data_IF_806010760942
#
_entry.id   IF_806010760942
#
_cell.length_a   1.000
_cell.length_b   1.000
_cell.length_c   1.000
_cell.angle_alpha   90.00
_cell.angle_beta   90.00
_cell.angle_gamma   90.00
#
_symmetry.space_group_name_H-M   'P 1'
#
loop_
_entity.id
_entity.type
_entity.pdbx_description
1 polymer ?
#
# COMPACT_ATOMS: atom_id res chain seq x y z
N UNK A 1 2.83 22.17 4.93
CA UNK A 1 4.23 21.09 4.24
C UNK A 1 4.11 19.79 5.03
N UNK A 2 3.86 18.56 4.62
CA UNK A 2 4.07 16.91 5.52
C UNK A 2 5.72 16.74 5.30
N UNK A 3 6.16 16.87 6.70
CA UNK A 3 7.43 16.72 6.41
C UNK A 3 8.03 14.97 5.63
N UNK A 4 8.91 14.98 4.79
CA UNK A 4 9.39 13.53 4.08
C UNK A 4 9.27 12.53 4.70
N UNK A 5 10.04 13.02 6.13
CA UNK A 5 9.88 11.99 7.01
C UNK A 5 8.40 10.72 7.41
N UNK A 6 7.54 11.50 7.17
CA UNK A 6 6.32 10.69 7.52
C UNK A 6 6.13 9.79 6.74
N UNK A 7 6.54 10.23 5.09
CA UNK A 7 5.90 8.95 4.38
C UNK A 7 7.21 8.11 4.39
N UNK A 8 8.77 8.41 4.65
CA UNK A 8 9.37 7.31 4.56
C UNK A 8 9.23 6.30 5.59
N UNK A 9 8.32 7.19 7.27
CA UNK A 9 8.22 5.91 8.02
C UNK A 9 7.37 5.03 7.76
N UNK A 10 5.84 5.99 7.07
CA UNK A 10 5.12 4.83 6.70
C UNK A 10 5.36 3.83 5.81
N UNK A 11 6.52 3.90 4.66
CA UNK A 11 6.72 2.99 3.72
C UNK A 11 7.53 1.91 4.57
N UNK A 12 8.49 2.13 5.91
CA UNK A 12 9.48 1.23 6.42
C UNK A 12 7.98 0.01 7.19
N UNK A 13 7.08 1.07 7.75
CA UNK A 13 6.24 0.71 8.83
C UNK A 13 5.29 -0.75 7.99
N UNK A 14 5.20 -0.14 6.56
CA UNK A 14 4.76 -1.19 5.59
C UNK A 14 5.23 -2.30 5.50
N UNK A 15 6.76 -1.87 5.32
CA UNK A 15 7.54 -3.00 4.51
C UNK A 15 8.23 -3.79 5.93
N UNK A 16 7.70 -3.61 6.89
CA UNK A 16 8.52 -4.06 7.83
C UNK A 16 8.30 -5.70 8.38
N UNK A 17 7.51 -5.73 7.78
CA UNK A 17 6.89 -7.34 7.64
C UNK A 17 7.83 -8.26 7.16
N UNK A 18 8.40 -9.25 7.82
CA UNK A 18 9.51 -10.01 7.23
C UNK A 18 9.66 -10.66 5.86
N UNK A 19 8.49 -10.88 5.55
CA UNK A 19 7.80 -11.46 3.92
C UNK A 19 7.83 -10.30 3.28
N UNK A 20 7.18 -9.09 3.92
CA UNK A 20 6.68 -8.00 2.44
C UNK A 20 8.23 -7.70 1.62
N UNK A 21 9.12 -7.37 2.37
CA UNK A 21 10.52 -7.09 1.18
C UNK A 21 10.87 -8.30 0.07
N UNK A 22 11.00 -9.28 0.42
CA UNK A 22 11.32 -10.90 -0.32
C UNK A 22 10.34 -10.38 -1.40
N UNK A 23 8.87 -10.86 -0.98
CA UNK A 23 7.92 -10.82 -1.90
C UNK A 23 7.60 -9.79 -2.79
N UNK A 24 7.95 -8.63 -2.43
CA UNK A 24 7.59 -7.45 -3.34
C UNK A 24 9.20 -7.44 -4.15
N UNK A 25 10.68 -7.96 -3.93
CA UNK A 25 11.49 -8.38 -4.77
C UNK A 25 11.43 -8.92 -5.96
N UNK A 26 10.56 -10.10 -5.44
CA UNK A 26 10.27 -11.39 -6.25
C UNK A 26 9.17 -11.05 -7.86
N UNK A 27 8.02 -10.26 -6.72
CA UNK A 27 7.12 -9.49 -8.06
C UNK A 27 8.02 -8.26 -8.98
N UNK A 28 8.90 -7.60 -8.68
CA UNK A 28 9.47 -6.99 -9.05
C UNK A 28 10.62 -7.29 -10.28
N UNK A 29 11.48 -8.55 -9.76
CA UNK A 29 12.08 -8.90 -10.93
C UNK A 29 11.23 -10.28 -11.22
N UNK A 30 10.20 -10.94 -11.31
CA UNK A 30 9.34 -11.37 -11.78
C UNK A 30 8.79 -10.56 -13.26
N UNK A 31 8.38 -9.81 -12.91
CA UNK A 31 7.66 -8.55 -13.87
C UNK A 31 8.85 -8.58 -14.66
N UNK A 32 9.56 -8.12 -15.04
CA UNK A 32 10.71 -7.47 -15.21
C UNK A 32 11.36 -8.12 -16.42
N UNK A 33 10.93 -9.92 -15.74
CA UNK A 33 11.52 -10.84 -16.21
C UNK A 33 10.95 -11.51 -17.15
N UNK A 34 9.79 -11.90 -17.31
CA UNK A 34 8.78 -12.30 -17.46
C UNK A 34 8.41 -11.64 -18.68
N UNK A 35 7.89 -10.17 -18.59
CA UNK A 35 7.38 -9.13 -19.74
C UNK A 35 5.96 -9.34 -19.09
N UNK A 36 5.88 -10.03 -18.02
CA UNK A 36 3.87 -10.22 -17.29
C UNK A 36 3.72 -9.25 -16.55
N UNK A 37 3.90 -7.75 -17.36
CA UNK A 37 3.27 -6.48 -16.21
C UNK A 37 1.61 -6.41 -15.64
N UNK A 38 1.03 -6.75 -16.55
CA UNK A 38 -0.09 -7.12 -15.41
C UNK A 38 -0.26 -8.38 -14.38
N UNK A 39 0.61 -9.42 -14.29
CA UNK A 39 0.38 -10.24 -13.39
C UNK A 39 1.08 -9.64 -12.05
N UNK A 40 2.37 -8.90 -12.91
CA UNK A 40 3.23 -8.17 -11.84
C UNK A 40 2.45 -7.11 -10.90
N UNK A 41 1.73 -6.17 -11.60
CA UNK A 41 1.01 -5.35 -10.49
C UNK A 41 0.05 -6.02 -9.99
N UNK A 42 -1.42 -6.80 -10.50
CA UNK A 42 -2.02 -7.59 -9.52
C UNK A 42 -0.96 -8.26 -8.20
N UNK A 43 -0.06 -9.22 -8.92
CA UNK A 43 0.17 -9.19 -7.31
C UNK A 43 1.14 -8.28 -6.37
N UNK A 44 1.29 -7.42 -6.79
CA UNK A 44 1.91 -5.85 -6.27
C UNK A 44 0.50 -5.34 -5.42
N UNK A 45 -0.33 -5.15 -6.23
CA UNK A 45 -1.33 -4.84 -5.43
C UNK A 45 -1.57 -5.61 -4.32
N UNK A 46 -1.61 -7.22 -4.25
CA UNK A 46 -2.08 -8.03 -3.23
C UNK A 46 -1.25 -7.42 -2.28
N UNK A 47 0.16 -7.98 -2.62
CA UNK A 47 1.03 -7.45 -1.55
C UNK A 47 0.87 -6.21 -0.34
N UNK A 48 0.04 -5.25 -1.24
CA UNK A 48 -0.28 -3.81 -0.93
C UNK A 48 -1.65 -3.80 0.43
N UNK A 49 -2.46 -5.28 -0.56
CA UNK A 49 -3.66 -4.89 0.45
C UNK A 49 -3.12 -5.04 1.59
N UNK A 50 -2.16 -6.41 2.01
CA UNK A 50 -1.99 -7.20 3.61
C UNK A 50 -0.93 -6.43 4.08
N UNK A 51 0.13 -5.27 3.75
CA UNK A 51 0.68 -4.16 4.32
C UNK A 51 -0.16 -2.87 4.58
N UNK A 52 -0.93 -2.62 3.80
CA UNK A 52 -1.46 -1.39 4.06
C UNK A 52 -2.95 -1.61 4.90
N UNK A 53 -3.47 -2.53 4.70
CA UNK A 53 -4.99 -3.09 5.65
C UNK A 53 -4.17 -3.23 7.33
N UNK A 54 -3.06 -3.85 7.18
CA UNK A 54 -2.40 -3.89 8.76
C UNK A 54 -1.80 -2.46 9.34
N UNK A 55 -1.05 -1.69 8.24
CA UNK A 55 -0.98 -0.70 8.97
C UNK A 55 -2.28 0.61 9.21
N UNK A 56 -3.11 0.46 8.37
CA UNK A 56 -4.08 1.11 8.65
C UNK A 56 -5.03 0.91 10.08
N UNK A 57 -5.39 -0.27 10.24
CA UNK A 57 -5.67 -1.04 11.42
C UNK A 57 -4.41 -0.80 12.62
N UNK A 58 -3.48 -0.75 12.47
CA UNK A 58 -2.43 -0.32 13.56
C UNK A 58 -3.07 1.01 14.16
N UNK A 59 -2.61 2.11 12.74
CA UNK A 59 -3.27 3.41 13.06
C UNK A 59 -4.20 3.85 13.66
N UNK A 60 -5.65 3.09 13.82
CA UNK A 60 -7.18 2.99 14.03
C UNK A 60 -7.33 2.46 15.09
N UNK A 61 -6.78 1.62 15.81
CA UNK A 61 -6.58 0.85 17.06
C UNK A 61 -7.17 1.77 18.00
N UNK A 62 -8.11 1.07 18.91
CA UNK A 62 -8.81 1.97 19.84
C UNK A 62 -7.89 2.10 20.89
N UNK A 63 -6.73 1.21 21.08
CA UNK A 63 -6.08 1.60 22.69
C UNK A 63 -4.98 2.98 21.78
N UNK A 64 -4.46 3.11 20.34
CA UNK A 64 -3.87 4.19 20.49
C UNK A 64 -4.28 5.51 19.97
N UNK A 65 -5.57 5.35 20.36
CA UNK A 65 -6.46 7.13 20.21
C UNK A 65 -5.59 8.09 21.10
N UNK A 66 -5.08 7.46 22.25
CA UNK A 66 -4.48 8.30 23.90
C UNK A 66 -3.49 8.77 23.13
N UNK A 67 -2.79 7.77 22.80
CA UNK A 67 -1.20 8.26 22.29
C UNK A 67 -0.45 9.26 20.85
N UNK A 68 -2.02 9.34 20.37
CA UNK A 68 -1.89 10.20 19.20
C UNK A 68 -2.04 11.50 19.81
N UNK A 69 -2.72 11.48 20.87
CA UNK A 69 -3.26 13.08 21.24
C UNK A 69 -1.63 13.93 21.80
N UNK A 70 -0.48 13.42 22.09
CA UNK A 70 1.14 14.10 22.56
C UNK A 70 1.64 13.43 21.09
N UNK A 71 1.14 13.14 20.31
CA UNK A 71 2.04 12.71 19.09
C UNK A 71 2.65 14.04 17.89
N UNK A 72 2.94 14.27 17.71
CA UNK A 72 4.02 15.65 16.74
C UNK A 72 3.36 15.63 15.76
N UNK A 73 2.49 14.66 15.03
CA UNK A 73 2.19 14.22 13.96
C UNK A 73 0.26 14.28 14.11
N UNK A 74 -0.79 15.19 13.49
CA UNK A 74 -1.82 14.75 13.20
C UNK A 74 -2.77 13.54 12.76
N UNK A 75 -3.48 13.13 13.16
CA UNK A 75 -3.94 11.57 12.49
C UNK A 75 -3.97 12.02 11.00
N UNK A 76 -4.54 12.77 10.60
CA UNK A 76 -4.78 13.11 8.86
C UNK A 76 -3.42 13.47 8.38
N UNK A 77 -2.35 13.80 8.92
CA UNK A 77 -0.76 13.21 8.59
C UNK A 77 -0.83 12.56 8.15
N UNK A 78 -0.55 11.58 9.52
CA UNK A 78 -0.64 10.10 9.21
C UNK A 78 -1.09 9.37 8.25
N UNK A 79 -2.56 9.54 7.94
CA UNK A 79 -3.13 8.96 7.01
C UNK A 79 -3.16 9.48 5.27
N UNK A 80 -2.47 10.68 4.90
CA UNK A 80 -2.09 10.77 3.92
C UNK A 80 -0.26 10.35 3.67
N UNK A 81 0.27 10.38 5.20
CA UNK A 81 1.02 10.08 4.92
C UNK A 81 1.31 8.40 4.24
N UNK A 82 0.33 7.47 4.69
CA UNK A 82 0.20 5.87 4.72
C UNK A 82 -0.50 5.78 2.61
N UNK A 83 -1.37 6.83 2.69
CA UNK A 83 -1.64 6.89 0.97
C UNK A 83 -0.44 7.35 0.22
N UNK A 84 0.37 8.42 0.50
CA UNK A 84 1.91 8.69 -0.19
C UNK A 84 2.48 7.52 -0.32
N UNK A 85 2.43 6.60 1.00
CA UNK A 85 3.79 5.23 1.06
C UNK A 85 3.21 4.50 0.71
N UNK A 86 2.09 4.17 0.23
CA UNK A 86 1.15 3.29 -0.55
C UNK A 86 1.95 3.32 -1.75
N UNK A 87 1.31 4.31 -2.82
CA UNK A 87 1.70 4.62 -3.94
C UNK A 87 3.31 4.91 -4.10
N UNK A 88 3.92 5.23 -3.14
CA UNK A 88 5.64 5.13 -3.27
C UNK A 88 6.35 3.73 -3.44
N UNK A 89 5.86 2.33 -2.45
CA UNK A 89 6.05 1.32 -2.70
C UNK A 89 5.52 0.72 -3.91
N UNK A 90 4.14 0.66 -4.72
CA UNK A 90 3.89 0.74 -5.45
C UNK A 90 4.62 0.71 -6.78
N UNK A 91 4.96 2.06 -6.91
CA UNK A 91 6.39 2.87 -7.82
C UNK A 91 7.57 1.82 -7.64
N UNK A 92 7.85 1.47 -6.83
CA UNK A 92 8.88 1.03 -6.30
C UNK A 92 9.07 -0.29 -6.81
N UNK A 93 8.06 -1.04 -6.39
CA UNK A 93 7.75 -2.63 -7.36
C UNK A 93 7.50 -2.31 -8.54
N UNK A 94 6.72 -1.85 -9.25
CA UNK A 94 6.65 -1.61 -10.90
C UNK A 94 7.62 -0.70 -11.83
N UNK A 95 8.16 -0.23 -11.28
CA UNK A 95 9.33 0.87 -11.89
C UNK A 95 10.49 -0.08 -12.63
N UNK A 96 10.75 -0.84 -12.32
CA UNK A 96 11.85 -1.73 -13.02
C UNK A 96 11.38 -1.90 -14.36
N UNK A 97 9.86 -2.62 -14.01
CA UNK A 97 8.93 -3.22 -15.23
C UNK A 97 8.82 -1.88 -16.06
N UNK A 98 8.14 -1.34 -15.52
CA UNK A 98 7.89 -0.16 -16.29
C UNK A 98 8.53 0.27 -17.25
N UNK A 99 10.11 0.66 -16.39
CA UNK A 99 11.12 1.77 -17.20
C UNK A 99 11.75 0.76 -18.21
N UNK A 100 11.61 -0.68 -18.77
CA UNK A 100 12.00 -1.72 -19.19
C UNK A 100 11.37 -1.75 -20.62
N UNK A 101 9.79 -1.69 -20.16
CA UNK A 101 8.64 -1.65 -21.62
C UNK A 101 8.55 -0.08 -21.76
N UNK A 102 8.74 1.03 -21.25
CA UNK A 102 8.65 1.97 -21.57
C UNK A 102 7.70 2.92 -21.23
N UNK A 103 6.45 2.28 -20.51
CA UNK A 103 5.06 2.20 -20.19
C UNK A 103 4.53 3.26 -18.81
N UNK A 104 4.79 4.69 -19.28
CA UNK A 104 4.42 5.58 -17.94
C UNK A 104 3.21 5.09 -17.21
N UNK A 105 2.01 4.82 -18.49
CA UNK A 105 0.65 4.80 -17.71
C UNK A 105 0.53 3.73 -16.75
N UNK A 106 1.23 2.58 -16.99
CA UNK A 106 1.07 1.20 -15.93
C UNK A 106 1.27 2.06 -14.78
N UNK A 107 2.79 2.85 -14.27
CA UNK A 107 3.15 2.93 -13.76
C UNK A 107 2.29 4.21 -12.89
N UNK A 108 1.31 5.26 -13.24
CA UNK A 108 0.74 5.72 -12.93
C UNK A 108 -0.78 5.06 -12.60
N UNK A 109 -1.39 4.11 -13.22
CA UNK A 109 -2.63 3.44 -12.79
C UNK A 109 -2.04 3.01 -11.52
N UNK A 110 -0.92 1.87 -11.40
CA UNK A 110 -0.89 0.94 -10.48
C UNK A 110 -0.74 2.39 -8.85
N UNK A 111 -0.44 3.36 -9.41
CA UNK A 111 -0.15 4.16 -8.12
C UNK A 111 -1.27 4.82 -7.87
N UNK A 112 -2.26 5.15 -8.85
CA UNK A 112 -3.64 5.23 -8.22
C UNK A 112 -4.45 4.23 -7.84
N UNK A 113 -4.03 3.30 -8.55
CA UNK A 113 -4.73 1.68 -7.76
C UNK A 113 -4.23 1.79 -6.30
N UNK A 114 -2.99 1.83 -6.11
CA UNK A 114 -2.76 1.67 -4.53
C UNK A 114 -3.01 2.64 -3.38
N UNK A 115 -3.00 3.81 -3.92
CA UNK A 115 -3.59 5.07 -3.30
C UNK A 115 -5.05 5.13 -3.04
N UNK A 116 -6.17 4.72 -4.00
CA UNK A 116 -7.39 4.09 -3.87
C UNK A 116 -7.11 3.09 -3.09
N UNK A 117 -6.74 2.21 -2.33
CA UNK A 117 -6.85 1.28 -1.73
C UNK A 117 -6.51 1.27 -0.36
N UNK A 118 -5.26 2.27 -0.39
CA UNK A 118 -4.96 3.05 1.18
C UNK A 118 -5.99 4.04 1.69
N UNK A 119 -7.16 4.69 0.72
CA UNK A 119 -8.42 5.32 0.99
C UNK A 119 -9.28 4.45 1.38
N UNK A 120 -9.56 3.50 0.69
CA UNK A 120 -10.39 2.63 1.38
C UNK A 120 -10.54 1.86 2.16
N UNK A 121 -9.03 1.16 2.59
CA UNK A 121 -8.14 0.43 4.31
C UNK A 121 -8.84 1.82 4.97
N UNK A 122 -7.94 2.66 4.95
CA UNK A 122 -8.09 3.58 6.10
C UNK A 122 -9.21 4.17 6.14
N UNK A 123 -10.32 4.09 5.46
CA UNK A 123 -12.09 4.97 5.79
C UNK A 123 -12.59 3.67 6.23
N UNK A 124 -12.12 2.30 5.96
CA UNK A 124 -13.06 1.10 6.78
C UNK A 124 -11.93 0.91 8.17
N UNK A 125 -10.93 0.96 7.99
CA UNK A 125 -10.17 0.96 9.37
C UNK A 125 -10.64 2.29 10.83
N UNK A 126 -10.75 2.79 10.08
CA UNK A 126 -11.35 3.94 10.92
C UNK A 126 -13.37 3.64 11.50
N UNK A 127 -13.91 3.08 10.86
CA UNK A 127 -14.70 2.65 11.16
C UNK A 127 -15.33 1.21 12.13
N UNK A 128 -14.29 0.20 11.12
CA UNK A 128 -14.20 -0.83 12.24
C UNK A 128 -13.31 -1.02 13.00
N UNK A 129 -12.49 -0.08 13.04
CA UNK A 129 -11.30 -0.13 13.54
C UNK A 129 -10.48 -1.71 14.32
N UNK A 130 -10.63 -2.42 13.18
CA UNK A 130 -9.99 -3.47 12.85
C UNK A 130 -9.08 -3.65 11.64
N UNK A 131 -7.88 -4.21 11.41
CA UNK A 131 -7.17 -4.67 10.31
C UNK A 131 -8.00 -5.25 9.00
N UNK A 132 -9.01 -6.27 10.05
CA UNK A 132 -9.38 -7.47 9.06
C UNK A 132 -10.22 -7.19 8.21
N UNK A 133 -11.24 -6.23 8.61
CA UNK A 133 -12.46 -5.92 8.09
C UNK A 133 -11.61 -5.40 6.32
N UNK A 134 -10.74 -4.07 6.24
CA UNK A 134 -10.63 -3.82 5.48
C UNK A 134 -9.50 -4.47 4.07
N UNK A 135 -9.25 -5.44 4.92
CA UNK A 135 -8.34 -6.49 4.70
C UNK A 135 -9.28 -7.01 3.50
N UNK A 136 -10.60 -7.93 3.95
CA UNK A 136 -11.34 -9.07 3.55
C UNK A 136 -12.21 -8.22 2.11
N UNK A 137 -12.47 -6.88 2.75
CA UNK A 137 -13.05 -6.29 1.42
C UNK A 137 -12.58 -6.24 0.29
N UNK A 138 -10.99 -5.94 0.50
CA UNK A 138 -10.03 -5.15 -0.60
C UNK A 138 -9.96 -6.79 -1.47
N UNK A 139 -9.65 -7.62 -0.68
CA UNK A 139 -9.60 -8.98 -1.41
C UNK A 139 -10.58 -9.47 -2.41
N UNK A 140 -11.37 -9.34 -1.84
CA UNK A 140 -12.99 -9.53 -2.54
C UNK A 140 -12.95 -8.72 -3.95
N UNK A 141 -12.58 -6.94 -3.43
CA UNK A 141 -12.37 -6.20 -4.83
C UNK A 141 -11.23 -7.02 -5.44
N UNK A 142 -10.19 -6.89 -5.28
CA UNK A 142 -8.90 -7.51 -5.91
C UNK A 142 -9.31 -8.91 -6.64
N UNK A 143 -10.03 -9.52 -5.95
CA UNK A 143 -9.74 -10.98 -7.25
C UNK A 143 -11.34 -10.66 -7.64
N UNK A 144 -12.29 -9.63 -7.96
CA UNK A 144 -12.70 -8.97 -9.23
C UNK A 144 -12.12 -8.60 -10.05
N UNK A 145 -10.81 -7.38 -9.60
CA UNK A 145 -10.32 -7.11 -10.87
C UNK A 145 -8.91 -8.27 -11.08
N UNK A 146 -8.49 -8.89 -10.36
CA UNK A 146 -7.83 -10.05 -10.98
C UNK A 146 -8.09 -11.18 -11.68
N UNK A 147 -9.36 -11.21 -11.76
CA UNK A 147 -10.35 -12.13 -12.90
C UNK A 147 -10.70 -11.90 -14.18
N UNK A 148 -10.52 -10.51 -14.21
CA UNK A 148 -10.95 -9.64 -15.75
C UNK A 148 -9.43 -9.71 -16.27
#
# INVERSE_FOLDING_TARGET
MMPLAHIFSETRLIAAAPVFAPLALAIAVGGLLTGMAPLAERAALLLLIFGVSAQAGRMEARGLAPLIVTAPAGRWARRIALVAASGALMAAVLAPAALAAADPARLIIGVALAAAMAVAATGMAMISRSAFAPRLILLIIWYGYASH
#
